data_IF_359743195468
#
_entry.id   IF_359743195468
#
_cell.length_a   1.000
_cell.length_b   1.000
_cell.length_c   1.000
_cell.angle_alpha   90.00
_cell.angle_beta   90.00
_cell.angle_gamma   90.00
#
_symmetry.space_group_name_H-M   'P 1'
#
loop_
_entity.id
_entity.type
_entity.pdbx_description
1 polymer ?
#
# COMPACT_ATOMS: atom_id res chain seq x y z
N UNK A 1 35.18 -4.47 28.83
CA UNK A 1 34.17 -3.52 28.27
C UNK A 1 33.51 -3.69 27.47
N UNK A 2 32.51 -4.43 27.49
CA UNK A 2 31.40 -5.25 26.20
C UNK A 2 30.55 -4.89 26.16
N UNK A 3 30.32 -3.18 25.33
CA UNK A 3 28.93 -2.93 25.53
C UNK A 3 27.48 -3.60 24.29
N UNK A 4 27.16 -4.67 24.99
CA UNK A 4 26.16 -5.30 24.80
C UNK A 4 24.96 -4.18 24.29
N UNK A 5 24.94 -3.29 23.52
CA UNK A 5 23.87 -2.47 23.56
C UNK A 5 22.63 -3.27 22.67
N UNK A 6 21.79 -4.40 23.99
CA UNK A 6 20.65 -4.47 23.29
C UNK A 6 19.68 -3.92 22.32
N UNK A 7 19.98 -4.89 21.34
CA UNK A 7 19.27 -5.20 19.86
C UNK A 7 17.50 -4.67 20.45
N UNK A 8 17.24 -3.32 20.35
CA UNK A 8 15.69 -3.41 20.40
C UNK A 8 15.54 -3.75 18.94
N UNK A 9 13.99 -5.00 19.35
CA UNK A 9 13.49 -5.19 18.60
C UNK A 9 12.97 -4.61 18.36
N UNK A 10 13.22 -3.94 16.92
CA UNK A 10 12.74 -2.53 16.02
C UNK A 10 11.71 -3.71 15.20
N UNK A 11 10.78 -3.16 16.15
CA UNK A 11 8.85 -3.64 15.22
C UNK A 11 9.20 -2.81 13.40
N UNK A 12 8.57 -4.23 12.55
CA UNK A 12 9.00 -3.89 11.73
C UNK A 12 8.06 -2.35 11.04
N UNK A 13 8.74 -1.60 10.46
CA UNK A 13 8.33 -0.03 9.91
C UNK A 13 8.73 0.33 8.34
N UNK A 14 7.43 0.00 8.09
CA UNK A 14 6.64 0.49 6.60
C UNK A 14 7.54 2.06 6.70
N UNK A 15 7.94 2.25 6.02
CA UNK A 15 8.45 3.93 4.93
C UNK A 15 7.88 4.22 3.86
N UNK A 16 7.71 5.05 3.27
CA UNK A 16 7.19 6.17 2.25
C UNK A 16 8.29 7.02 1.84
N UNK A 17 8.64 6.80 0.50
CA UNK A 17 9.73 7.61 -0.18
C UNK A 17 9.10 9.41 -0.13
N UNK A 18 9.57 10.46 -0.09
CA UNK A 18 9.04 11.54 -0.18
C UNK A 18 7.33 11.83 -1.49
N UNK A 19 7.99 10.78 -2.45
CA UNK A 19 6.64 10.64 -3.93
C UNK A 19 5.70 9.80 -3.14
N UNK A 20 6.05 8.44 -3.39
CA UNK A 20 4.64 8.24 -2.93
C UNK A 20 3.67 8.43 -1.66
N UNK A 21 4.58 8.90 -0.55
CA UNK A 21 3.72 9.91 0.49
C UNK A 21 3.04 10.68 -0.54
N UNK A 22 3.21 11.70 -0.91
CA UNK A 22 2.66 13.27 -1.98
C UNK A 22 1.72 12.55 -2.56
N UNK A 23 1.62 11.25 -3.21
CA UNK A 23 1.01 10.67 -4.18
C UNK A 23 -0.47 10.36 -3.41
N UNK A 24 -0.07 9.67 -1.69
CA UNK A 24 -0.78 8.79 -0.93
C UNK A 24 -1.81 10.14 -0.15
N UNK A 25 -0.84 11.28 -0.38
CA UNK A 25 -2.01 12.64 0.59
C UNK A 25 -3.00 13.14 -0.79
N UNK A 26 -2.24 13.09 -1.99
CA UNK A 26 -3.01 13.08 -3.15
C UNK A 26 -4.40 12.78 -3.29
N UNK A 27 -4.40 11.18 -3.41
CA UNK A 27 -4.80 10.65 -3.02
C UNK A 27 -6.26 10.53 -2.11
N UNK A 28 -6.01 10.66 -0.83
CA UNK A 28 -6.65 10.71 0.23
C UNK A 28 -7.17 12.11 -0.36
N UNK A 29 -7.05 13.12 -0.92
CA UNK A 29 -7.56 14.42 -0.74
C UNK A 29 -8.25 14.71 -1.90
N UNK A 30 -8.52 13.03 -3.25
CA UNK A 30 -9.05 13.61 -4.51
C UNK A 30 -10.45 13.80 -4.58
N UNK A 31 -11.41 13.18 -3.38
CA UNK A 31 -12.56 13.16 -3.18
C UNK A 31 -13.11 12.65 -1.97
N UNK A 32 -14.56 12.34 -2.05
CA UNK A 32 -15.29 12.10 -1.20
C UNK A 32 -15.97 10.70 -1.13
N UNK A 33 -14.77 9.93 -1.95
CA UNK A 33 -14.96 7.96 -1.85
C UNK A 33 -13.26 7.91 -1.38
N UNK A 34 -13.42 6.40 -0.67
CA UNK A 34 -11.95 5.56 -0.62
C UNK A 34 -11.48 5.82 -1.97
N UNK A 35 -10.09 5.43 -1.48
CA UNK A 35 -8.95 4.95 -2.88
C UNK A 35 -8.00 3.85 -2.53
N UNK A 36 -8.16 3.03 -2.84
CA UNK A 36 -6.95 1.76 -2.80
C UNK A 36 -5.82 1.62 -3.94
N UNK A 37 -4.95 1.05 -3.46
CA UNK A 37 -3.79 1.00 -4.46
C UNK A 37 -3.20 -0.16 -3.94
N UNK A 38 -1.69 -0.61 -4.22
CA UNK A 38 -0.85 -1.16 -4.52
C UNK A 38 0.32 -0.87 -3.91
N UNK A 39 1.47 -0.69 -2.87
CA UNK A 39 2.45 -0.28 -2.70
C UNK A 39 3.89 -0.87 -3.36
N UNK A 40 4.33 -0.02 -3.85
CA UNK A 40 5.64 -0.71 -4.91
C UNK A 40 6.77 -0.04 -4.40
N UNK A 41 7.42 -1.69 -3.72
CA UNK A 41 8.66 -1.56 -2.76
C UNK A 41 9.74 -1.68 -3.69
N UNK A 42 11.07 -1.25 -2.50
CA UNK A 42 12.22 -1.24 -3.08
C UNK A 42 13.16 -3.20 -2.98
N UNK A 43 13.78 -3.27 -4.22
CA UNK A 43 14.11 -4.88 -4.39
C UNK A 43 14.33 -4.93 -3.13
N UNK A 44 15.98 -4.43 -2.84
CA UNK A 44 16.61 -4.18 -1.74
C UNK A 44 16.01 -4.15 -0.23
N UNK A 45 14.72 -3.81 0.19
CA UNK A 45 14.17 -2.99 1.14
C UNK A 45 12.53 -3.27 1.02
N UNK A 46 12.12 -4.39 1.28
CA UNK A 46 10.13 -4.78 0.96
C UNK A 46 10.00 -3.67 1.89
N UNK A 47 9.98 -3.00 2.87
CA UNK A 47 9.33 -2.10 3.83
C UNK A 47 9.82 -0.61 3.63
N UNK A 48 10.40 -0.29 2.64
CA UNK A 48 10.38 1.32 1.45
C UNK A 48 9.72 0.62 0.44
N UNK A 49 8.47 1.87 0.37
CA UNK A 49 7.47 2.00 -0.64
C UNK A 49 8.12 3.37 -1.21
N UNK A 50 7.82 3.01 -2.62
CA UNK A 50 8.50 3.70 -3.84
C UNK A 50 7.40 4.66 -4.24
N UNK A 51 6.16 4.00 -4.55
CA UNK A 51 5.06 4.35 -5.10
C UNK A 51 4.19 3.32 -5.08
N UNK A 52 3.05 4.02 -5.31
CA UNK A 52 1.78 3.59 -5.26
C UNK A 52 0.75 3.07 -7.03
N UNK A 53 0.74 2.15 -7.11
CA UNK A 53 0.41 2.14 -7.92
C UNK A 53 -1.63 1.55 -7.65
N UNK A 54 -2.29 2.34 -8.58
CA UNK A 54 -3.93 1.83 -9.10
C UNK A 54 -4.37 1.08 -9.82
N UNK A 55 -5.77 0.31 -9.68
CA UNK A 55 -6.12 -0.41 -10.20
C UNK A 55 -7.39 0.28 -10.26
N UNK A 56 -8.00 -0.52 -11.65
CA UNK A 56 -9.31 -0.07 -11.61
C UNK A 56 -10.09 -0.72 -10.39
N UNK A 57 -11.26 0.63 -10.14
CA UNK A 57 -11.67 0.65 -8.70
C UNK A 57 -13.08 0.93 -8.52
N UNK A 58 -14.71 0.32 -7.72
CA UNK A 58 -15.31 1.02 -6.87
C UNK A 58 -15.35 1.46 -5.74
N UNK A 59 -15.19 2.61 -6.10
CA UNK A 59 -15.75 3.47 -4.04
C UNK A 59 -16.34 4.08 -3.92
N UNK A 60 -16.89 3.91 -2.74
CA UNK A 60 -18.15 4.78 -2.01
C UNK A 60 -16.67 5.43 -1.20
N UNK A 61 -17.51 6.13 -0.10
CA UNK A 61 -17.40 6.90 1.00
C UNK A 61 -16.37 5.87 2.43
N UNK A 62 -17.16 4.52 2.11
CA UNK A 62 -16.90 3.86 2.90
C UNK A 62 -16.76 2.36 2.45
N UNK A 63 -15.99 1.94 1.45
CA UNK A 63 -15.53 0.96 0.77
C UNK A 63 -14.88 1.38 -0.65
N UNK A 64 -13.70 0.18 -0.93
CA UNK A 64 -13.02 0.06 -2.12
C UNK A 64 -13.03 -1.54 -2.59
N UNK A 65 -13.64 -1.52 -3.75
CA UNK A 65 -13.34 -2.82 -4.75
C UNK A 65 -12.83 -2.87 -5.72
N UNK A 66 -11.94 -3.53 -5.87
CA UNK A 66 -10.73 -3.44 -7.16
C UNK A 66 -11.38 -4.49 -8.07
N UNK A 67 -11.10 -4.58 -9.37
CA UNK A 67 -11.37 -4.68 -10.59
C UNK A 67 -10.12 -6.27 -10.90
N UNK A 68 -11.03 -7.21 -10.66
CA UNK A 68 -10.30 -8.86 -11.04
C UNK A 68 -9.15 -8.45 -12.02
N UNK A 69 -9.76 -8.48 -12.96
CA UNK A 69 -9.10 -8.11 -14.67
C UNK A 69 -7.72 -7.03 -14.40
N UNK A 70 -8.01 -6.12 -13.64
CA UNK A 70 -7.20 -4.78 -13.90
C UNK A 70 -5.81 -5.50 -12.34
N UNK A 71 -6.48 -6.32 -11.70
CA UNK A 71 -5.26 -6.56 -10.50
C UNK A 71 -4.55 -7.36 -12.00
N UNK A 72 -5.04 -8.44 -12.13
CA UNK A 72 -3.83 -9.38 -13.01
C UNK A 72 -3.76 -8.48 -14.17
N UNK A 73 -3.69 -7.41 -14.76
CA UNK A 73 -3.24 -6.30 -15.50
C UNK A 73 -1.89 -5.88 -14.99
N UNK A 74 -2.38 -5.35 -13.45
CA UNK A 74 -0.95 -4.90 -12.84
C UNK A 74 -0.51 -5.97 -12.85
N UNK A 75 -0.40 -7.44 -12.73
CA UNK A 75 0.57 -8.23 -11.95
C UNK A 75 1.70 -8.37 -13.17
N UNK A 76 0.73 -8.56 -14.40
CA UNK A 76 1.29 -8.80 -15.48
C UNK A 76 2.46 -7.53 -16.03
N UNK A 77 1.53 -6.23 -16.11
CA UNK A 77 2.46 -5.18 -16.34
C UNK A 77 3.98 -4.75 -15.26
N UNK A 78 3.89 -5.27 -13.96
CA UNK A 78 4.80 -5.15 -13.16
C UNK A 78 6.19 -6.62 -13.27
N UNK A 79 5.44 -7.60 -13.19
CA UNK A 79 6.55 -8.89 -13.91
C UNK A 79 7.23 -8.51 -15.20
N UNK A 80 6.66 -8.11 -16.33
CA UNK A 80 6.99 -7.32 -17.61
C UNK A 80 8.11 -6.49 -16.92
N UNK A 81 7.88 -5.53 -15.76
CA UNK A 81 9.18 -4.37 -15.48
C UNK A 81 10.01 -5.01 -15.04
N UNK A 82 10.13 -6.03 -14.72
CA UNK A 82 11.28 -6.98 -13.78
C UNK A 82 11.13 -7.52 -12.54
N UNK A 83 9.83 -7.29 -12.06
CA UNK A 83 9.54 -6.85 -10.36
C UNK A 83 8.85 -8.14 -9.80
N UNK A 84 9.78 -8.55 -8.84
CA UNK A 84 9.15 -9.65 -8.19
C UNK A 84 7.83 -9.46 -7.29
N UNK A 85 6.88 -10.56 -7.36
CA UNK A 85 5.19 -10.39 -6.64
C UNK A 85 5.32 -9.77 -5.23
N UNK A 86 6.87 -10.31 -4.95
CA UNK A 86 7.08 -9.63 -3.14
C UNK A 86 6.99 -8.11 -3.12
N UNK A 87 7.34 -7.40 -4.22
CA UNK A 87 7.58 -6.11 -4.19
C UNK A 87 6.32 -5.29 -4.21
N UNK A 88 5.23 -6.06 -5.04
CA UNK A 88 4.08 -5.11 -5.60
C UNK A 88 3.00 -6.14 -4.93
N UNK A 89 2.78 -6.74 -4.61
CA UNK A 89 1.72 -7.27 -4.32
C UNK A 89 1.58 -7.88 -2.88
N UNK A 90 2.42 -7.42 -2.31
CA UNK A 90 2.77 -7.44 -0.62
C UNK A 90 2.05 -6.14 0.20
N UNK A 91 1.38 -4.71 -0.16
CA UNK A 91 1.55 -3.85 0.55
C UNK A 91 -0.08 -3.54 -0.30
N UNK A 92 -1.18 -3.25 0.06
CA UNK A 92 -2.40 -2.80 0.25
C UNK A 92 -2.75 -1.91 0.86
N UNK A 93 -3.18 -0.82 0.32
CA UNK A 93 -3.52 0.48 0.73
C UNK A 93 -4.24 1.38 0.35
N UNK A 94 -5.23 1.60 1.70
CA UNK A 94 -6.56 2.27 1.09
C UNK A 94 -6.60 3.83 1.47
N UNK A 95 -7.31 4.71 1.35
CA UNK A 95 -7.76 5.87 1.77
C UNK A 95 -9.23 5.84 2.21
N UNK A 96 -9.22 6.65 3.86
CA UNK A 96 -10.74 7.05 4.43
C UNK A 96 -10.54 8.68 3.99
N UNK A 97 -11.82 8.87 3.33
CA UNK A 97 -12.02 10.50 2.95
C UNK A 97 -12.58 11.09 4.32
N UNK A 98 -12.64 10.32 5.63
CA UNK A 98 -13.37 10.81 7.06
C UNK A 98 -12.33 11.08 7.90
N UNK A 99 -12.37 12.03 9.10
CA UNK A 99 -11.50 11.94 9.94
C UNK A 99 -10.98 10.61 10.76
N UNK A 100 -10.88 9.16 10.31
CA UNK A 100 -10.80 8.10 10.62
C UNK A 100 -9.53 7.62 10.40
N UNK A 101 -8.53 6.78 10.45
CA UNK A 101 -7.49 6.44 9.71
C UNK A 101 -7.41 4.82 10.17
N UNK A 102 -8.65 4.56 11.22
CA UNK A 102 -9.04 2.97 12.02
C UNK A 102 -9.46 1.90 10.53
N UNK A 103 -8.93 0.51 10.65
CA UNK A 103 -9.27 0.13 9.74
C UNK A 103 -10.79 -0.77 10.03
N UNK A 104 -11.65 -0.65 8.76
CA UNK A 104 -13.37 -1.04 9.16
C UNK A 104 -12.96 -2.78 9.12
N UNK A 105 -14.43 -3.58 9.49
CA UNK A 105 -14.63 -4.81 9.40
C UNK A 105 -14.47 -5.46 8.01
N UNK A 106 -14.53 -4.73 7.05
CA UNK A 106 -14.11 -5.29 5.78
C UNK A 106 -12.94 -5.35 5.61
N UNK A 107 -11.94 -4.12 5.75
CA UNK A 107 -10.71 -4.14 5.57
C UNK A 107 -10.43 -5.50 6.46
N UNK A 108 -10.28 -5.85 7.80
CA UNK A 108 -10.05 -7.01 8.06
C UNK A 108 -10.42 -8.06 7.46
N UNK A 109 -11.62 -8.39 6.92
CA UNK A 109 -11.78 -9.28 5.78
C UNK A 109 -11.23 -9.83 4.68
N UNK A 110 -10.46 -8.50 4.20
CA UNK A 110 -9.57 -8.31 3.10
C UNK A 110 -8.44 -9.25 2.95
N UNK A 111 -8.10 -9.22 4.30
CA UNK A 111 -6.47 -9.07 5.18
C UNK A 111 -6.18 -10.73 5.74
N UNK A 112 -7.83 -11.73 5.14
CA UNK A 112 -7.70 -12.62 6.24
C UNK A 112 -7.66 -13.72 4.73
#
# INVERSE_FOLDING_TARGET
MSDRRRKRSRRPTIRFTPYSWAKLQYLRDAGDTEIGGFGITSADDLLLVQDICLVRQRCTAMTVEFDDDSIADLFDEQVDAGRKPEQFGRIWIHTHPGDCAEPSFRDEETFL
#
